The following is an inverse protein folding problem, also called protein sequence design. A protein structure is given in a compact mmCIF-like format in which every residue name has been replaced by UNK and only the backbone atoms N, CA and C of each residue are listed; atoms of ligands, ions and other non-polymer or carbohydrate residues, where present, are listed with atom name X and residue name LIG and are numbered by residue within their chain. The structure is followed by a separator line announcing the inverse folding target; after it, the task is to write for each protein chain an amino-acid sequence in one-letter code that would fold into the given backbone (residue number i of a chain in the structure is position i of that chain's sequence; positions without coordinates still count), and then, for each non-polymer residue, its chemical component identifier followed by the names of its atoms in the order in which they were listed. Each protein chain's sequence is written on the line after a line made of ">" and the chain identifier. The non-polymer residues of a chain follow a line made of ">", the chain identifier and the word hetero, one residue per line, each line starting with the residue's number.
data_IF_662037213519
#
_entry.id   IF_662037213519
#
_cell.length_a   1.000
_cell.length_b   1.000
_cell.length_c   1.000
_cell.angle_alpha   90.00
_cell.angle_beta   90.00
_cell.angle_gamma   90.00
#
_symmetry.space_group_name_H-M   'P 1'
#
loop_
_entity.id
_entity.type
_entity.pdbx_description
1 polymer ?
#
# COMPACT_ATOMS: atom_id res chain seq x y z
N UNK A 1 -11.39 -69.41 -26.59
CA UNK A 1 -13.03 -69.21 -25.98
C UNK A 1 -13.05 -68.19 -25.43
N UNK A 2 -14.50 -67.50 -25.97
CA UNK A 2 -14.82 -65.62 -25.45
C UNK A 2 -15.89 -66.63 -23.94
N UNK A 3 -16.02 -65.32 -23.35
CA UNK A 3 -16.54 -64.28 -23.38
C UNK A 3 -16.11 -62.93 -23.06
N UNK A 4 -16.09 -61.54 -23.80
CA UNK A 4 -17.22 -60.91 -24.14
C UNK A 4 -17.85 -60.02 -22.72
N UNK A 5 -18.05 -58.96 -22.81
CA UNK A 5 -18.88 -58.29 -21.97
C UNK A 5 -18.57 -57.19 -20.81
N UNK A 6 -18.01 -55.60 -21.17
CA UNK A 6 -18.39 -55.04 -20.52
C UNK A 6 -18.34 -53.46 -21.11
N UNK A 7 -18.06 -53.31 -22.33
CA UNK A 7 -17.40 -51.95 -22.42
C UNK A 7 -18.59 -51.37 -23.72
N UNK A 8 -19.53 -52.70 -24.57
CA UNK A 8 -20.60 -51.71 -24.95
C UNK A 8 -21.81 -51.67 -24.79
N UNK A 9 -22.14 -51.89 -23.43
CA UNK A 9 -23.16 -51.52 -22.35
C UNK A 9 -23.02 -50.00 -21.87
N UNK A 10 -21.51 -50.18 -20.94
CA UNK A 10 -21.26 -48.66 -20.87
C UNK A 10 -21.09 -47.64 -21.84
N UNK A 11 -20.62 -47.62 -22.79
CA UNK A 11 -20.15 -47.05 -23.84
C UNK A 11 -21.75 -46.42 -24.41
N UNK A 12 -22.59 -47.62 -24.89
CA UNK A 12 -24.25 -46.87 -25.06
C UNK A 12 -24.72 -46.43 -24.07
N UNK A 13 -24.83 -46.82 -23.00
CA UNK A 13 -25.53 -46.19 -21.80
C UNK A 13 -24.49 -44.37 -21.66
N UNK A 14 -23.93 -44.30 -21.47
CA UNK A 14 -22.52 -42.83 -22.12
C UNK A 14 -23.27 -42.29 -23.31
N UNK A 15 -23.69 -42.68 -24.48
CA UNK A 15 -23.96 -42.13 -25.63
C UNK A 15 -25.47 -42.00 -25.28
N UNK A 16 -26.41 -43.08 -25.00
CA UNK A 16 -27.85 -42.20 -24.46
C UNK A 16 -28.25 -41.21 -23.55
N UNK A 17 -27.40 -41.18 -22.56
CA UNK A 17 -27.25 -40.26 -21.56
C UNK A 17 -26.62 -38.95 -21.92
N UNK A 18 -25.42 -39.28 -23.05
CA UNK A 18 -25.50 -37.67 -23.60
C UNK A 18 -26.30 -37.18 -24.49
N UNK A 19 -26.84 -37.94 -24.95
CA UNK A 19 -28.13 -37.47 -25.78
C UNK A 19 -29.20 -36.66 -25.07
N UNK A 20 -29.43 -37.42 -23.53
CA UNK A 20 -30.76 -36.84 -23.08
C UNK A 20 -30.17 -35.80 -22.51
N UNK A 21 -28.87 -35.78 -22.17
CA UNK A 21 -28.23 -34.37 -22.18
C UNK A 21 -28.49 -33.15 -23.24
N UNK A 22 -28.08 -33.46 -24.35
CA UNK A 22 -27.73 -32.84 -25.08
C UNK A 22 -29.11 -32.03 -25.32
N UNK A 23 -30.59 -32.79 -25.44
CA UNK A 23 -31.38 -32.98 -25.80
C UNK A 23 -31.77 -31.92 -24.52
N UNK A 24 -31.84 -32.15 -23.00
CA UNK A 24 -32.41 -31.01 -22.03
C UNK A 24 -31.57 -29.51 -22.32
N UNK A 25 -30.12 -29.69 -22.16
CA UNK A 25 -29.53 -28.26 -22.46
C UNK A 25 -30.01 -28.00 -23.48
N UNK A 26 -30.87 -28.42 -24.71
CA UNK A 26 -31.19 -27.21 -26.02
C UNK A 26 -32.88 -26.94 -25.42
N UNK A 27 -33.53 -27.96 -24.36
CA UNK A 27 -35.01 -27.46 -24.06
C UNK A 27 -34.78 -26.26 -22.76
N UNK A 28 -33.40 -25.87 -22.26
CA UNK A 28 -32.87 -24.97 -21.24
C UNK A 28 -33.48 -23.67 -22.11
N UNK A 29 -34.94 -22.98 -21.76
CA UNK A 29 -35.41 -21.57 -22.08
C UNK A 29 -34.49 -20.78 -21.23
N UNK A 30 -33.83 -20.05 -21.38
CA UNK A 30 -32.84 -19.70 -20.94
C UNK A 30 -33.12 -18.04 -20.92
N UNK A 31 -34.08 -17.26 -20.02
CA UNK A 31 -34.28 -16.11 -20.84
C UNK A 31 -33.22 -14.95 -20.52
N UNK A 32 -33.63 -13.90 -20.80
CA UNK A 32 -32.68 -12.61 -20.11
C UNK A 32 -32.11 -12.81 -19.04
N UNK A 33 -33.48 -12.65 -18.07
CA UNK A 33 -32.90 -12.99 -16.89
C UNK A 33 -32.23 -14.14 -16.00
N UNK A 34 -31.25 -14.05 -15.62
CA UNK A 34 -30.56 -15.09 -15.00
C UNK A 34 -30.77 -16.14 -13.69
N UNK A 35 -31.30 -14.85 -12.62
CA UNK A 35 -32.05 -15.54 -11.65
C UNK A 35 -33.61 -16.55 -12.09
N UNK A 36 -33.75 -16.01 -12.92
CA UNK A 36 -35.45 -16.64 -12.94
C UNK A 36 -35.21 -17.67 -14.29
N UNK A 37 -34.18 -17.93 -14.74
CA UNK A 37 -33.50 -19.30 -15.82
C UNK A 37 -33.18 -20.09 -14.46
N UNK A 38 -32.08 -19.94 -13.66
CA UNK A 38 -31.44 -20.83 -12.33
C UNK A 38 -33.02 -21.00 -11.96
N UNK A 39 -34.40 -20.73 -11.71
CA UNK A 39 -35.92 -20.85 -10.99
C UNK A 39 -36.21 -21.84 -11.77
N UNK A 40 -35.92 -22.10 -13.25
CA UNK A 40 -36.74 -22.41 -14.52
C UNK A 40 -36.95 -23.96 -13.63
N UNK A 41 -38.27 -24.53 -14.17
CA UNK A 41 -38.08 -26.19 -14.06
C UNK A 41 -37.55 -26.80 -15.00
N UNK A 42 -37.07 -26.30 -15.98
CA UNK A 42 -36.00 -27.08 -17.21
C UNK A 42 -34.65 -27.20 -16.38
N UNK A 43 -34.40 -26.18 -15.76
CA UNK A 43 -33.10 -26.49 -15.50
C UNK A 43 -32.73 -27.37 -14.19
N UNK A 44 -33.87 -26.89 -13.23
CA UNK A 44 -34.26 -27.91 -12.23
C UNK A 44 -34.42 -29.65 -12.96
N UNK A 45 -35.21 -30.08 -14.08
CA UNK A 45 -35.07 -31.16 -14.15
C UNK A 45 -33.56 -31.36 -14.84
N UNK A 46 -32.79 -30.71 -15.33
CA UNK A 46 -31.48 -30.99 -15.99
C UNK A 46 -30.43 -30.98 -14.62
N UNK A 47 -30.69 -30.58 -14.18
CA UNK A 47 -29.81 -30.87 -12.22
C UNK A 47 -30.14 -31.70 -11.49
N UNK A 48 -31.43 -32.27 -11.76
CA UNK A 48 -31.65 -33.52 -11.31
C UNK A 48 -31.08 -34.74 -12.26
N UNK A 49 -31.13 -34.47 -13.67
CA UNK A 49 -30.45 -35.29 -14.17
C UNK A 49 -28.91 -35.55 -14.21
N UNK A 50 -28.00 -34.54 -14.38
CA UNK A 50 -26.84 -34.40 -13.69
C UNK A 50 -26.36 -35.06 -12.83
N UNK A 51 -27.06 -34.84 -11.72
CA UNK A 51 -27.37 -35.07 -10.18
C UNK A 51 -27.17 -37.09 -10.43
N UNK A 52 -28.15 -37.30 -10.85
CA UNK A 52 -28.03 -38.75 -11.25
C UNK A 52 -27.46 -39.34 -12.33
N UNK A 53 -26.63 -38.90 -12.82
CA UNK A 53 -25.72 -39.53 -14.00
C UNK A 53 -24.11 -38.78 -13.79
N UNK A 54 -23.75 -38.02 -12.89
CA UNK A 54 -22.79 -37.57 -12.54
C UNK A 54 -21.48 -38.64 -12.76
N UNK A 55 -21.19 -39.28 -13.39
CA UNK A 55 -19.72 -40.28 -13.65
C UNK A 55 -18.25 -39.88 -13.65
N UNK A 56 -17.43 -40.84 -13.37
CA UNK A 56 -16.44 -39.65 -13.32
C UNK A 56 -16.11 -39.59 -15.07
N UNK A 57 -16.34 -40.01 -15.76
CA UNK A 57 -15.95 -40.71 -17.01
C UNK A 57 -16.65 -39.39 -18.12
N UNK A 58 -18.27 -39.56 -17.47
CA UNK A 58 -18.84 -38.39 -18.58
C UNK A 58 -18.81 -36.85 -17.91
N UNK A 59 -18.36 -35.94 -18.60
CA UNK A 59 -18.63 -34.01 -18.55
C UNK A 59 -19.91 -33.80 -18.79
N UNK A 60 -20.84 -33.90 -17.94
CA UNK A 60 -22.10 -33.20 -18.28
C UNK A 60 -22.24 -32.67 -17.06
N UNK A 61 -23.04 -31.26 -17.70
CA UNK A 61 -22.80 -29.93 -16.61
C UNK A 61 -23.72 -29.02 -16.52
N UNK A 62 -24.89 -28.72 -15.35
CA UNK A 62 -25.91 -27.99 -15.44
C UNK A 62 -25.58 -26.41 -15.53
N UNK A 63 -24.44 -26.28 -15.32
CA UNK A 63 -23.85 -25.03 -15.04
C UNK A 63 -23.00 -24.18 -16.50
N UNK A 64 -22.87 -25.58 -17.20
CA UNK A 64 -22.00 -25.00 -18.22
C UNK A 64 -22.95 -24.43 -19.22
N UNK A 65 -23.81 -24.73 -19.31
CA UNK A 65 -25.38 -23.69 -20.83
C UNK A 65 -25.70 -22.78 -20.05
N UNK A 66 -25.68 -22.14 -18.77
CA UNK A 66 -25.90 -21.19 -18.15
C UNK A 66 -24.60 -19.76 -18.22
N UNK A 67 -23.33 -20.36 -18.21
CA UNK A 67 -22.10 -19.59 -18.02
C UNK A 67 -21.68 -19.58 -19.78
N UNK A 68 -22.40 -20.76 -20.55
CA UNK A 68 -21.85 -19.93 -21.99
C UNK A 68 -23.23 -18.87 -22.43
N UNK A 69 -24.10 -18.94 -21.58
CA UNK A 69 -24.75 -17.71 -22.13
C UNK A 69 -25.12 -16.64 -21.68
N UNK A 70 -24.60 -16.27 -20.08
CA UNK A 70 -24.37 -15.67 -19.23
C UNK A 70 -22.96 -15.15 -18.94
N UNK A 71 -22.26 -15.89 -19.03
CA UNK A 71 -20.87 -15.66 -18.58
C UNK A 71 -20.35 -15.99 -17.14
N UNK A 72 -19.33 -16.40 -16.79
CA UNK A 72 -18.82 -17.35 -15.97
C UNK A 72 -18.77 -15.95 -14.44
N UNK A 73 -18.37 -14.40 -14.48
CA UNK A 73 -19.10 -13.57 -13.76
C UNK A 73 -20.48 -13.62 -13.30
N UNK A 74 -21.18 -13.28 -13.99
CA UNK A 74 -22.68 -12.84 -13.97
C UNK A 74 -23.50 -14.35 -13.12
N UNK A 75 -23.19 -15.69 -13.82
CA UNK A 75 -23.54 -16.93 -12.51
C UNK A 75 -22.71 -17.20 -11.33
N UNK A 76 -21.43 -17.07 -11.17
CA UNK A 76 -20.94 -17.24 -10.09
C UNK A 76 -21.66 -16.23 -9.48
N UNK A 77 -21.71 -14.93 -9.43
CA UNK A 77 -22.69 -13.50 -8.77
C UNK A 77 -23.88 -14.42 -8.19
N UNK A 78 -24.03 -14.77 -9.16
CA UNK A 78 -26.11 -14.91 -8.73
C UNK A 78 -25.99 -16.43 -8.02
N UNK A 79 -25.13 -17.09 -8.01
CA UNK A 79 -25.46 -19.02 -7.39
C UNK A 79 -25.17 -18.42 -6.09
N UNK A 80 -24.03 -17.40 -5.53
CA UNK A 80 -23.17 -17.00 -4.43
C UNK A 80 -23.97 -16.26 -3.82
N UNK A 81 -25.02 -14.96 -4.60
CA UNK A 81 -26.03 -14.78 -4.03
C UNK A 81 -27.26 -15.51 -3.15
N UNK A 82 -28.01 -16.68 -4.61
CA UNK A 82 -28.83 -16.85 -3.98
C UNK A 82 -28.68 -18.17 -2.87
N UNK A 83 -27.43 -18.55 -2.49
CA UNK A 83 -27.31 -19.64 -1.43
C UNK A 83 -27.48 -18.98 0.27
N UNK A 84 -26.83 -17.52 0.19
CA UNK A 84 -27.01 -16.52 1.06
C UNK A 84 -28.17 -15.84 1.52
N UNK A 85 -28.66 -15.66 0.61
CA UNK A 85 -29.97 -15.64 0.65
C UNK A 85 -30.72 -16.25 1.73
N UNK A 86 -31.56 -15.83 2.38
CA UNK A 86 -31.94 -15.83 3.75
C UNK A 86 -33.51 -16.26 3.48
N UNK A 87 -34.25 -15.93 2.43
CA UNK A 87 -35.43 -15.35 1.96
C UNK A 87 -35.60 -17.04 0.53
N UNK A 88 -34.37 -17.33 0.05
CA UNK A 88 -34.60 -18.40 -1.14
C UNK A 88 -34.75 -20.37 -0.23
N UNK A 89 -35.63 -20.00 -1.06
CA UNK A 89 -36.79 -21.08 -1.14
C UNK A 89 -35.80 -22.83 -0.42
N UNK A 90 -35.96 -23.40 0.41
CA UNK A 90 -34.94 -25.17 0.34
C UNK A 90 -34.69 -25.65 -0.38
N UNK A 91 -35.83 -25.99 -1.33
CA UNK A 91 -35.30 -26.86 -2.60
C UNK A 91 -34.46 -26.03 -3.52
N UNK A 92 -34.40 -24.95 -3.40
CA UNK A 92 -33.96 -23.59 -4.59
C UNK A 92 -32.58 -23.76 -3.72
N UNK A 93 -32.34 -23.58 -2.46
CA UNK A 93 -30.68 -23.93 -1.61
C UNK A 93 -30.11 -24.94 -2.32
N UNK A 94 -31.09 -25.85 -2.13
CA UNK A 94 -30.14 -27.44 -2.24
C UNK A 94 -29.61 -27.44 -3.86
N UNK A 95 -30.56 -26.98 -4.84
CA UNK A 95 -30.01 -26.95 -5.85
C UNK A 95 -28.83 -26.25 -6.26
N UNK A 96 -28.64 -24.91 -5.80
CA UNK A 96 -27.95 -23.64 -5.79
C UNK A 96 -26.54 -24.17 -4.98
N UNK A 97 -26.53 -24.84 -4.12
CA UNK A 97 -25.40 -25.68 -4.16
C UNK A 97 -24.58 -26.21 -4.53
N UNK A 98 -25.47 -27.53 -5.70
CA UNK A 98 -25.37 -28.31 -6.42
C UNK A 98 -24.74 -27.43 -7.38
N UNK A 99 -25.24 -26.56 -7.78
CA UNK A 99 -24.75 -25.86 -8.96
C UNK A 99 -23.77 -24.82 -8.92
N UNK A 100 -23.44 -24.30 -7.82
CA UNK A 100 -22.23 -23.82 -7.39
C UNK A 100 -20.82 -24.91 -6.98
N UNK A 101 -21.04 -26.34 -6.71
CA UNK A 101 -20.24 -27.24 -6.44
C UNK A 101 -19.66 -28.10 -7.89
N UNK A 102 -20.98 -27.49 -9.01
CA UNK A 102 -20.45 -28.12 -10.53
C UNK A 102 -19.65 -26.82 -10.97
N UNK A 103 -20.16 -25.92 -10.61
CA UNK A 103 -19.22 -24.79 -10.95
C UNK A 103 -17.67 -25.21 -10.81
N UNK A 104 -17.03 -24.73 -9.31
CA UNK A 104 -15.89 -24.84 -8.98
C UNK A 104 -15.31 -26.73 -9.44
N UNK A 105 -15.89 -27.22 -9.62
CA UNK A 105 -15.44 -28.53 -10.30
C UNK A 105 -15.29 -28.34 -11.84
N UNK A 106 -15.91 -27.84 -12.62
CA UNK A 106 -15.66 -27.12 -14.10
C UNK A 106 -14.61 -26.78 -14.50
N UNK A 107 -14.48 -25.46 -13.37
CA UNK A 107 -13.19 -24.92 -13.54
C UNK A 107 -12.05 -25.60 -12.80
N UNK A 108 -11.79 -26.66 -12.17
CA UNK A 108 -11.15 -27.33 -11.56
C UNK A 108 -10.59 -28.40 -13.19
N UNK A 109 -12.02 -29.05 -13.79
CA UNK A 109 -11.75 -30.23 -14.52
C UNK A 109 -11.09 -29.62 -16.43
N UNK A 110 -11.62 -28.28 -16.61
CA UNK A 110 -10.88 -27.68 -17.64
C UNK A 110 -9.55 -27.27 -17.26
N UNK A 111 -8.87 -27.54 -16.31
CA UNK A 111 -7.63 -26.80 -15.93
C UNK A 111 -7.37 -25.40 -15.43
N UNK A 112 -8.74 -25.03 -15.26
CA UNK A 112 -8.44 -23.23 -15.31
C UNK A 112 -7.87 -23.05 -13.21
N UNK A 113 -6.39 -22.36 -13.86
CA UNK A 113 -5.38 -21.80 -12.16
C UNK A 113 -6.80 -20.84 -11.76
N UNK A 114 -6.20 -20.72 -10.37
CA UNK A 114 -7.10 -19.33 -9.33
C UNK A 114 -7.06 -17.87 -10.01
N UNK A 115 -5.71 -18.15 -11.14
CA UNK A 115 -5.43 -16.76 -11.57
C UNK A 115 -6.23 -16.50 -12.81
N UNK A 116 -6.80 -18.15 -13.60
CA UNK A 116 -7.58 -17.66 -14.53
C UNK A 116 -9.47 -17.65 -14.39
N UNK A 117 -9.35 -18.70 -13.19
CA UNK A 117 -10.97 -17.92 -12.87
C UNK A 117 -10.67 -16.55 -12.42
N UNK A 118 -9.97 -16.04 -11.50
CA UNK A 118 -9.44 -14.63 -10.91
C UNK A 118 -10.60 -13.40 -12.98
N UNK A 119 -10.25 -14.14 -13.39
CA UNK A 119 -10.00 -13.40 -15.05
C UNK A 119 -11.30 -13.72 -15.72
N UNK A 120 -11.65 -15.16 -15.42
CA UNK A 120 -13.17 -15.08 -16.44
C UNK A 120 -14.26 -14.62 -15.02
N UNK A 121 -14.27 -14.47 -13.98
CA UNK A 121 -14.92 -13.60 -12.94
C UNK A 121 -14.61 -12.04 -13.22
N UNK A 122 -13.56 -11.36 -13.71
CA UNK A 122 -13.58 -10.78 -13.95
C UNK A 122 -13.37 -9.34 -12.88
N UNK A 123 -12.72 -10.00 -12.16
CA UNK A 123 -12.53 -9.11 -10.78
C UNK A 123 -11.76 -8.30 -10.67
N UNK A 124 -11.03 -7.62 -12.10
CA UNK A 124 -9.96 -6.69 -11.90
C UNK A 124 -10.88 -5.41 -11.90
N UNK A 125 -12.07 -5.77 -12.98
CA UNK A 125 -12.75 -4.34 -13.21
C UNK A 125 -13.66 -3.99 -12.05
N UNK A 126 -13.94 -4.94 -11.01
CA UNK A 126 -13.98 -4.33 -9.80
C UNK A 126 -13.17 -3.38 -9.06
N UNK A 127 -12.15 -3.28 -9.21
CA UNK A 127 -11.09 -3.05 -8.36
C UNK A 127 -11.26 -2.96 -6.97
N UNK A 128 -11.33 -2.29 -5.86
CA UNK A 128 -11.44 -2.90 -4.53
C UNK A 128 -12.57 -3.00 -4.40
N UNK A 129 -13.41 -2.62 -4.98
CA UNK A 129 -15.16 -3.24 -4.31
C UNK A 129 -15.25 -4.91 -4.65
N UNK A 130 -13.96 -5.50 -5.66
CA UNK A 130 -13.84 -7.39 -5.30
C UNK A 130 -14.27 -7.56 -4.12
N UNK A 131 -13.05 -7.07 -2.93
CA UNK A 131 -12.93 -7.98 -1.80
C UNK A 131 -14.12 -7.97 -0.90
N UNK A 132 -15.15 -7.36 -1.02
CA UNK A 132 -16.43 -7.79 -0.40
C UNK A 132 -17.45 -8.10 -1.09
N UNK A 133 -17.61 -8.88 -2.46
CA UNK A 133 -18.67 -9.01 -3.04
C UNK A 133 -18.70 -10.00 -3.99
N UNK A 134 -19.87 -10.75 -3.98
CA UNK A 134 -20.46 -12.45 -4.59
C UNK A 134 -19.10 -13.38 -5.64
N UNK A 135 -18.51 -12.54 -6.73
CA UNK A 135 -17.40 -13.21 -7.40
C UNK A 135 -16.32 -13.38 -6.95
N UNK A 136 -15.80 -12.18 -5.88
CA UNK A 136 -14.42 -12.92 -5.03
C UNK A 136 -14.88 -13.84 -3.93
N UNK A 137 -16.26 -13.96 -3.20
CA UNK A 137 -16.19 -14.95 -2.60
C UNK A 137 -16.15 -16.55 -3.75
N UNK A 138 -16.85 -16.52 -4.60
CA UNK A 138 -16.58 -17.64 -5.64
C UNK A 138 -15.25 -18.13 -6.23
N UNK A 139 -14.03 -16.96 -6.57
CA UNK A 139 -12.78 -17.17 -6.06
C UNK A 139 -12.22 -17.90 -4.81
N UNK A 140 -12.69 -17.45 -3.75
CA UNK A 140 -12.80 -17.87 -2.21
C UNK A 140 -12.26 -19.32 -2.42
N UNK A 141 -13.68 -19.77 -2.50
CA UNK A 141 -14.36 -20.84 -2.36
C UNK A 141 -13.85 -21.65 -3.67
N UNK A 142 -13.31 -21.81 -4.68
CA UNK A 142 -12.34 -22.30 -5.64
C UNK A 142 -10.75 -22.75 -4.97
N UNK A 143 -10.15 -21.91 -4.48
CA UNK A 143 -8.88 -22.27 -3.67
C UNK A 143 -8.92 -23.24 -3.22
N UNK A 144 -9.31 -23.43 -2.58
CA UNK A 144 -9.29 -24.83 -1.79
C UNK A 144 -9.55 -26.40 -2.80
N UNK A 145 -10.07 -26.34 -3.22
CA UNK A 145 -10.83 -26.80 -4.76
C UNK A 145 -9.58 -27.53 -5.49
N UNK A 146 -8.73 -26.53 -5.68
CA UNK A 146 -7.43 -25.92 -6.57
C UNK A 146 -6.35 -26.72 -5.92
N UNK A 147 -6.42 -26.53 -4.54
CA UNK A 147 -5.41 -26.97 -3.92
C UNK A 147 -5.37 -28.21 -3.72
N UNK A 148 -6.67 -28.84 -3.80
CA UNK A 148 -6.25 -30.07 -3.25
C UNK A 148 -5.49 -31.37 -3.59
N UNK A 149 -4.82 -32.28 -3.39
CA UNK A 149 -4.15 -33.20 -3.53
C UNK A 149 -2.91 -32.44 -4.52
N UNK A 150 -2.84 -31.40 -4.29
CA UNK A 150 -1.24 -30.37 -4.74
C UNK A 150 -0.30 -30.40 -3.63
N UNK A 151 0.94 -30.39 -3.95
CA UNK A 151 2.16 -30.13 -3.00
C UNK A 151 2.36 -28.97 -2.98
N UNK A 152 1.75 -28.15 -3.43
CA UNK A 152 2.54 -26.61 -3.24
C UNK A 152 0.80 -26.14 -3.23
N UNK A 153 0.47 -24.71 -2.41
CA UNK A 153 -0.70 -24.50 -2.21
C UNK A 153 -0.55 -23.07 -2.98
N UNK A 154 -1.43 -22.68 -3.91
CA UNK A 154 -1.75 -21.66 -4.05
C UNK A 154 -2.67 -20.72 -3.55
N UNK A 155 -1.74 -19.04 -3.02
CA UNK A 155 -3.01 -18.33 -1.78
C UNK A 155 -3.50 -17.19 -2.48
N UNK A 156 -4.43 -16.86 -1.60
CA UNK A 156 -5.41 -15.89 -2.28
C UNK A 156 -4.67 -14.11 -2.44
N UNK A 157 -3.44 -14.32 -1.52
CA UNK A 157 -2.37 -13.41 -1.54
C UNK A 157 -1.79 -13.70 -3.17
N UNK A 158 -0.92 -14.49 -3.87
CA UNK A 158 -0.54 -14.57 -4.73
C UNK A 158 -0.95 -14.67 -5.77
N UNK A 159 -2.20 -14.76 -6.15
CA UNK A 159 -3.19 -14.62 -6.88
C UNK A 159 -2.90 -13.33 -7.20
N UNK A 160 -3.52 -12.21 -6.16
CA UNK A 160 -3.91 -11.02 -6.33
C UNK A 160 -2.58 -10.04 -6.56
N UNK A 161 -1.59 -10.67 -5.76
CA UNK A 161 -0.14 -9.98 -6.37
C UNK A 161 -0.45 -10.10 -7.33
N UNK A 162 -0.29 -11.07 -8.03
CA UNK A 162 -0.01 -11.09 -9.43
C UNK A 162 -0.90 -10.60 -10.58
N UNK A 163 -2.48 -10.45 -10.52
CA UNK A 163 -3.95 -10.25 -10.67
C UNK A 163 -3.39 -8.43 -10.60
N UNK A 164 -2.66 -7.81 -9.51
CA UNK A 164 -2.76 -6.47 -9.47
C UNK A 164 -1.07 -5.78 -9.95
N UNK A 165 -0.60 -7.12 -10.14
CA UNK A 165 0.97 -6.78 -10.98
C UNK A 165 1.91 -7.17 -10.16
N UNK A 166 2.19 -6.63 -8.96
CA UNK A 166 2.95 -6.68 -7.40
C UNK A 166 2.67 -6.44 -6.69
N UNK A 167 3.46 -6.47 -5.46
CA UNK A 167 3.35 -6.10 -4.16
C UNK A 167 2.65 -4.81 -4.07
N UNK A 168 3.63 -4.02 -4.21
CA UNK A 168 3.31 -2.80 -4.42
C UNK A 168 1.63 -2.04 -4.62
N UNK A 169 1.71 -2.79 -5.63
CA UNK A 169 -0.05 -2.39 -6.51
C UNK A 169 -0.85 -2.71 -5.74
N UNK A 170 -1.11 -4.44 -4.63
CA UNK A 170 -1.35 -4.72 -3.54
C UNK A 170 -1.91 -3.63 -2.78
N UNK A 171 -0.75 -3.31 -2.12
CA UNK A 171 -0.67 -2.18 -1.15
C UNK A 171 -1.65 -1.29 -1.65
N UNK A 172 -2.12 -0.62 -2.42
CA UNK A 172 -2.74 0.66 -3.21
C UNK A 172 -4.51 -0.16 -2.94
N UNK A 173 -4.81 -1.46 -3.05
CA UNK A 173 -5.78 -2.23 -3.00
C UNK A 173 -6.22 -1.91 -1.86
N UNK A 174 -4.81 -3.02 -0.88
CA UNK A 174 -5.63 -2.90 0.74
C UNK A 174 -5.51 -1.61 0.94
N UNK A 175 -4.84 -0.35 1.03
CA UNK A 175 -5.26 1.00 1.38
C UNK A 175 -6.72 1.26 0.98
N UNK A 176 -7.36 1.42 -0.05
CA UNK A 176 -8.75 1.52 -0.31
C UNK A 176 -9.31 1.03 0.58
N UNK A 177 -9.55 -0.33 0.64
CA UNK A 177 -10.37 -1.81 0.79
C UNK A 177 -10.05 -1.24 3.03
N UNK A 178 -9.22 -0.74 3.13
CA UNK A 178 -9.26 -0.27 4.44
C UNK A 178 -9.65 0.67 4.89
N UNK A 179 -10.16 1.97 4.07
CA UNK A 179 -10.81 2.83 4.07
C UNK A 179 -12.25 2.82 4.06
N UNK A 180 -12.89 1.69 3.63
CA UNK A 180 -13.96 1.38 3.49
C UNK A 180 -14.70 0.18 3.74
N UNK A 181 -15.50 0.54 5.05
CA UNK A 181 -16.25 -0.09 5.67
C UNK A 181 -16.38 -1.70 5.38
N UNK A 182 -16.85 -1.77 4.56
CA UNK A 182 -17.70 -3.41 4.20
C UNK A 182 -15.97 -4.04 3.48
N UNK A 183 -15.25 -3.51 2.94
CA UNK A 183 -14.29 -4.27 2.96
C UNK A 183 -12.56 -4.51 3.70
N UNK A 184 -12.65 -3.58 4.89
CA UNK A 184 -11.82 -2.88 5.60
C UNK A 184 -11.47 -4.62 6.23
N UNK A 185 -12.04 -5.76 6.79
CA UNK A 185 -11.59 -6.69 7.26
C UNK A 185 -10.58 -7.73 6.17
N UNK A 186 -11.32 -7.62 5.34
CA UNK A 186 -10.09 -8.11 4.56
C UNK A 186 -9.30 -7.38 4.01
N UNK A 187 -9.21 -6.46 3.77
CA UNK A 187 -7.75 -5.60 3.45
C UNK A 187 -6.59 -5.99 4.78
N UNK A 188 -6.96 -5.37 6.00
CA UNK A 188 -6.58 -6.18 7.07
C UNK A 188 -6.06 -7.37 6.69
N UNK A 189 -6.47 -8.70 6.68
CA UNK A 189 -6.31 -9.82 6.17
C UNK A 189 -5.24 -10.02 5.51
N UNK A 190 -5.55 -9.29 4.19
CA UNK A 190 -4.44 -9.55 3.13
C UNK A 190 -3.26 -8.73 3.80
N UNK A 191 -2.90 -7.28 4.41
CA UNK A 191 -2.20 -7.25 5.01
C UNK A 191 -1.38 -7.73 6.05
N UNK A 192 -2.04 -8.39 6.68
CA UNK A 192 -1.12 -9.34 7.78
C UNK A 192 -0.73 -10.51 6.93
N UNK A 193 -1.53 -11.38 5.74
CA UNK A 193 -1.08 -12.00 5.11
C UNK A 193 0.24 -11.66 4.06
N UNK A 194 0.42 -10.37 3.97
CA UNK A 194 1.50 -9.65 3.07
C UNK A 194 2.65 -9.55 4.17
N UNK A 195 2.78 -9.08 4.93
CA UNK A 195 3.34 -9.07 6.19
C UNK A 195 4.47 -10.24 6.80
N UNK A 196 3.56 -11.51 6.60
CA UNK A 196 3.50 -12.85 7.05
C UNK A 196 4.65 -14.06 5.89
N UNK A 197 4.35 -13.12 4.88
CA UNK A 197 4.86 -13.58 3.33
C UNK A 197 6.24 -13.10 3.24
N UNK A 198 6.34 -11.59 4.13
CA UNK A 198 7.85 -11.01 4.21
C UNK A 198 8.29 -11.64 4.64
N UNK A 199 8.41 -11.90 5.99
CA UNK A 199 8.82 -12.95 7.34
C UNK A 199 9.14 -14.33 7.33
N UNK A 200 8.22 -15.17 6.33
CA UNK A 200 8.44 -16.30 6.18
C UNK A 200 9.63 -16.63 4.92
N UNK A 201 9.75 -15.27 4.28
CA UNK A 201 10.95 -15.04 3.24
C UNK A 201 12.14 -14.62 3.59
N UNK A 202 11.90 -14.37 4.87
CA UNK A 202 13.18 -13.73 5.55
C UNK A 202 13.57 -12.43 5.14
N UNK A 203 12.74 -11.61 4.88
CA UNK A 203 12.94 -10.41 3.71
C UNK A 203 14.02 -9.13 5.01
N UNK A 204 14.81 -8.83 4.75
CA UNK A 204 15.78 -7.52 5.22
C UNK A 204 14.64 -6.66 4.92
N UNK A 205 14.83 -5.55 5.90
CA UNK A 205 14.11 -3.83 5.66
C UNK A 205 14.48 -3.44 4.24
N UNK A 206 15.51 -3.80 3.55
CA UNK A 206 15.74 -3.42 1.87
C UNK A 206 15.07 -4.53 1.03
N UNK A 207 14.89 -5.58 1.51
CA UNK A 207 14.47 -6.19 0.57
C UNK A 207 12.86 -6.19 0.19
N UNK A 208 12.32 -5.97 1.64
CA UNK A 208 11.00 -5.39 2.03
C UNK A 208 10.49 -3.76 1.05
N UNK A 209 11.65 -2.50 1.21
CA UNK A 209 12.01 -1.77 0.27
C UNK A 209 11.99 -2.59 -0.88
N UNK A 210 12.44 -2.89 -1.79
CA UNK A 210 12.59 -3.34 -3.25
C UNK A 210 11.31 -3.64 -3.53
N UNK A 211 10.68 -5.03 -2.60
CA UNK A 211 9.27 -5.45 -3.26
C UNK A 211 8.17 -3.96 -3.03
N UNK A 212 8.17 -3.06 -2.54
CA UNK A 212 7.43 -1.81 -2.67
C UNK A 212 7.51 -1.32 -3.33
N UNK A 213 8.48 -0.65 -4.12
CA UNK A 213 8.92 -0.03 -5.44
C UNK A 213 8.13 1.44 -4.67
N UNK A 214 9.27 2.26 -3.79
CA UNK A 214 8.95 4.10 -3.37
C UNK A 214 8.71 4.58 -5.00
N UNK A 215 7.83 5.65 -4.92
CA UNK A 215 7.52 6.64 -6.05
C UNK A 215 8.98 7.13 -6.10
N UNK A 216 9.56 8.07 -7.20
CA UNK A 216 10.49 8.96 -7.29
C UNK A 216 10.66 10.41 -6.60
N UNK A 217 9.33 10.14 -6.15
CA UNK A 217 9.33 11.51 -5.54
C UNK A 217 9.33 11.28 -4.05
N UNK A 218 10.23 12.08 -3.16
CA UNK A 218 10.18 11.74 -1.88
C UNK A 218 9.14 12.67 -0.92
N UNK A 219 8.33 13.16 -1.24
CA UNK A 219 7.15 14.20 -1.04
C UNK A 219 6.05 12.61 -0.91
N UNK A 220 6.19 11.98 -1.93
CA UNK A 220 5.17 11.12 -2.39
C UNK A 220 5.30 9.66 -1.38
N UNK A 221 6.68 9.08 -1.76
CA UNK A 221 6.96 8.60 -0.86
C UNK A 221 6.21 8.73 0.83
N UNK A 222 6.95 10.06 1.36
CA UNK A 222 7.08 9.82 2.55
C UNK A 222 5.27 9.86 2.94
N UNK A 223 4.44 10.12 1.92
CA UNK A 223 2.62 10.24 1.98
C UNK A 223 2.57 9.13 1.91
N UNK A 224 3.20 7.49 1.52
CA UNK A 224 2.68 6.28 0.93
C UNK A 224 1.89 5.49 2.04
N UNK A 225 1.27 5.05 2.00
CA UNK A 225 0.89 3.61 2.87
C UNK A 225 1.87 2.99 2.75
N UNK A 226 2.89 2.61 1.69
CA UNK A 226 3.61 1.75 1.81
C UNK A 226 4.95 2.06 2.50
N UNK A 227 5.35 3.12 2.93
CA UNK A 227 5.74 3.31 3.96
C UNK A 227 5.26 3.05 5.33
N UNK A 228 3.89 3.75 5.81
CA UNK A 228 3.74 2.90 7.11
C UNK A 228 3.67 1.17 7.30
N UNK A 229 3.53 0.80 5.84
CA UNK A 229 3.47 -0.57 5.77
C UNK A 229 4.90 -1.43 6.18
N UNK A 230 6.09 -0.76 5.32
CA UNK A 230 7.14 -0.61 5.88
C UNK A 230 7.75 -0.30 7.62
N UNK A 231 7.29 0.49 8.28
CA UNK A 231 7.66 0.79 9.41
C UNK A 231 6.50 -0.27 10.24
N UNK A 232 5.23 -0.71 10.02
CA UNK A 232 4.73 -1.54 10.50
C UNK A 232 5.60 -2.95 10.67
N UNK A 233 5.92 -3.34 9.34
CA UNK A 233 6.61 -4.44 9.41
C UNK A 233 8.33 -4.49 10.51
N UNK A 234 8.87 -3.45 10.27
CA UNK A 234 10.05 -3.40 10.98
C UNK A 234 9.89 -3.12 12.10
N UNK A 235 8.71 -2.59 12.81
CA UNK A 235 8.48 -2.68 14.51
C UNK A 235 7.85 -3.77 14.83
N UNK A 236 7.64 -5.13 14.05
CA UNK A 236 6.84 -6.39 14.69
C UNK A 236 8.16 -7.56 14.02
N UNK A 237 9.36 -7.04 13.62
CA UNK A 237 10.06 -8.34 13.35
C UNK A 237 11.70 -7.43 13.37
N UNK A 238 11.59 -6.25 13.63
CA UNK A 238 13.19 -5.20 13.46
C UNK A 238 13.15 -4.13 14.31
N UNK A 239 12.64 -4.17 15.17
CA UNK A 239 12.68 -3.05 16.33
C UNK A 239 13.70 -1.88 16.33
N UNK A 240 15.16 -2.25 15.57
CA UNK A 240 15.52 -1.37 15.61
C UNK A 240 16.54 -0.95 14.52
N UNK A 241 15.20 -1.35 13.38
CA UNK A 241 15.82 -1.09 11.51
C UNK A 241 15.33 -0.27 11.26
N UNK A 242 14.97 1.18 11.97
CA UNK A 242 14.10 2.10 11.72
C UNK A 242 15.20 3.43 10.91
N UNK A 243 16.18 3.10 11.60
CA UNK A 243 17.46 3.87 10.86
C UNK A 243 18.17 3.72 9.84
N UNK A 244 17.40 2.46 9.35
CA UNK A 244 17.67 1.85 7.65
C UNK A 244 17.08 2.72 6.60
N UNK A 245 15.85 2.97 7.37
CA UNK A 245 14.93 3.55 6.28
C UNK A 245 15.35 5.06 5.73
N UNK A 246 16.24 5.51 6.98
CA UNK A 246 16.15 6.94 6.83
C UNK A 246 17.75 7.08 5.60
N UNK A 247 18.41 6.16 5.55
CA UNK A 247 19.78 5.94 4.89
C UNK A 247 18.95 5.02 3.74
N UNK A 248 17.99 4.33 3.13
CA UNK A 248 17.28 4.25 2.00
C UNK A 248 17.02 5.40 1.51
N UNK A 249 16.20 6.12 2.30
CA UNK A 249 15.44 8.00 1.65
C UNK A 249 16.82 8.51 1.10
N UNK A 250 17.71 8.27 1.74
CA UNK A 250 18.51 9.46 1.66
C UNK A 250 20.24 9.24 0.78
N UNK A 251 19.87 8.05 0.58
CA UNK A 251 20.48 6.98 -0.84
C UNK A 251 19.74 7.31 -1.79
N UNK A 252 18.55 7.80 -1.93
CA UNK A 252 17.54 7.20 -3.25
C UNK A 252 17.16 8.88 -3.83
N UNK A 253 16.99 9.43 -2.35
CA UNK A 253 16.34 10.82 -2.83
C UNK A 253 17.54 12.42 -3.17
N UNK A 254 18.53 11.54 -2.11
CA UNK A 254 19.64 12.73 -1.42
C UNK A 254 19.18 13.39 -0.20
N UNK A 255 19.92 13.59 0.16
CA UNK A 255 20.64 13.89 1.90
C UNK A 255 19.40 15.60 1.90
N UNK A 256 19.87 16.45 1.07
CA UNK A 256 18.92 18.09 1.28
C UNK A 256 17.66 17.66 1.18
N UNK A 257 16.90 16.88 -0.09
CA UNK A 257 16.34 17.17 -0.31
C UNK A 257 15.21 16.04 0.95
N UNK A 258 15.56 14.85 1.50
CA UNK A 258 15.09 14.03 2.41
C UNK A 258 15.30 15.53 3.71
N UNK A 259 16.09 15.75 3.72
CA UNK A 259 16.12 17.06 5.01
C UNK A 259 14.94 17.69 4.73
N UNK A 260 14.68 18.60 3.67
CA UNK A 260 13.57 19.47 3.33
C UNK A 260 12.23 18.82 3.32
N UNK A 261 12.62 17.71 2.71
CA UNK A 261 10.42 16.75 2.76
C UNK A 261 9.86 16.28 4.20
N UNK A 262 11.33 16.24 5.21
CA UNK A 262 10.88 15.33 6.22
C UNK A 262 10.25 16.24 7.60
N UNK A 263 10.76 18.41 7.03
CA UNK A 263 10.02 19.43 7.60
C UNK A 263 9.07 19.40 7.00
N UNK A 264 8.69 19.41 5.84
CA UNK A 264 7.39 19.59 5.36
C UNK A 264 6.21 18.63 5.90
N UNK A 265 6.76 17.28 5.95
CA UNK A 265 5.91 16.56 6.02
C UNK A 265 5.87 16.18 7.67
N UNK A 266 6.40 16.87 8.42
CA UNK A 266 5.94 17.51 9.79
C UNK A 266 5.01 18.26 10.21
N UNK A 267 4.43 18.89 9.20
CA UNK A 267 3.01 19.98 9.12
C UNK A 267 1.58 19.09 8.74
N UNK A 268 1.77 17.89 8.34
CA UNK A 268 0.65 17.26 7.74
C UNK A 268 0.49 15.90 8.76
N UNK A 269 -0.84 16.14 9.59
CA UNK A 269 -1.16 15.35 10.49
C UNK A 269 -0.76 13.88 10.17
N UNK A 270 -1.35 13.44 9.10
CA UNK A 270 -0.57 11.98 8.36
C UNK A 270 0.50 11.10 8.39
N UNK A 271 1.29 12.29 8.13
CA UNK A 271 2.52 12.10 8.17
C UNK A 271 3.64 12.34 8.85
N UNK A 272 3.01 13.36 10.44
CA UNK A 272 3.76 13.97 11.20
C UNK A 272 4.81 12.77 12.22
N UNK A 273 3.89 11.84 12.72
CA UNK A 273 4.51 11.49 12.73
C UNK A 273 6.25 10.25 13.05
N UNK A 274 6.09 9.72 11.97
CA UNK A 274 7.11 9.39 11.45
C UNK A 274 7.90 10.60 10.61
N UNK A 275 7.86 11.71 9.93
CA UNK A 275 9.15 12.83 9.82
C UNK A 275 9.22 12.86 10.67
N UNK A 276 8.64 13.38 12.27
CA UNK A 276 9.09 13.97 13.08
C UNK A 276 10.36 13.00 13.43
N UNK A 277 10.02 11.77 13.83
CA UNK A 277 10.97 10.20 14.20
C UNK A 277 12.79 10.15 13.04
N UNK A 278 12.17 10.02 11.87
CA UNK A 278 13.20 10.71 10.86
C UNK A 278 13.66 11.48 11.25
N UNK A 279 13.30 12.88 10.81
CA UNK A 279 14.31 14.17 11.36
C UNK A 279 15.02 14.06 12.22
N UNK A 280 14.15 13.51 13.58
CA UNK A 280 15.22 13.07 14.74
C UNK A 280 16.63 12.54 14.20
N UNK A 281 16.12 11.34 13.70
CA UNK A 281 17.23 10.09 13.63
C UNK A 281 18.63 10.90 12.69
N UNK A 282 18.01 11.36 11.71
CA UNK A 282 18.86 12.55 10.24
C UNK A 282 19.70 13.64 11.44
N UNK A 283 18.97 14.08 12.39
CA UNK A 283 20.48 15.47 13.46
C UNK A 283 20.87 14.42 14.09
N UNK A 284 20.53 13.22 14.65
CA UNK A 284 21.12 12.55 15.55
C UNK A 284 22.12 12.30 15.00
N UNK A 285 21.74 11.41 13.97
CA UNK A 285 23.22 10.25 13.03
C UNK A 285 23.88 11.85 12.46
N UNK A 286 23.56 13.44 12.05
CA UNK A 286 24.78 13.99 11.88
C UNK A 286 25.52 14.17 12.91
N UNK A 287 25.05 14.64 14.21
CA UNK A 287 25.69 14.48 15.37
C UNK A 287 27.01 13.51 15.98
N UNK A 288 26.31 12.07 15.77
CA UNK A 288 26.83 11.02 15.84
C UNK A 288 28.53 11.13 14.91
N UNK A 289 28.21 11.33 13.52
CA UNK A 289 29.06 11.07 12.83
C UNK A 289 29.71 12.86 12.58
N UNK A 290 29.59 13.21 13.85
CA UNK A 290 30.62 14.88 14.19
C UNK A 290 30.17 15.21 13.00
N UNK A 291 29.38 15.48 12.33
CA UNK A 291 29.15 16.88 11.12
C UNK A 291 29.30 17.91 12.08
N UNK A 292 29.76 18.77 11.81
CA UNK A 292 30.17 20.67 11.91
C UNK A 292 28.64 20.94 11.31
N UNK A 293 28.86 22.34 12.40
CA UNK A 293 27.87 23.56 11.40
C UNK A 293 28.15 23.62 9.32
N UNK A 294 29.40 23.65 9.61
CA UNK A 294 30.14 23.96 7.93
C UNK A 294 29.36 22.50 7.24
N UNK A 295 29.57 21.47 7.39
CA UNK A 295 29.23 20.13 6.72
C UNK A 295 27.62 20.23 6.89
N UNK A 296 26.96 20.56 7.99
CA UNK A 296 25.87 20.71 7.56
C UNK A 296 25.05 22.01 6.87
N UNK A 297 25.38 22.61 7.08
CA UNK A 297 25.40 24.14 6.06
C UNK A 297 25.78 23.81 4.42
N UNK A 298 26.52 23.05 4.15
CA UNK A 298 27.13 22.61 2.97
C UNK A 298 26.20 21.67 2.73
N UNK A 299 25.72 20.60 2.85
CA UNK A 299 24.87 19.41 2.94
C UNK A 299 23.67 19.80 3.08
N UNK A 300 22.99 20.92 3.32
CA UNK A 300 21.95 21.65 3.22
C UNK A 300 21.33 22.97 1.40
N UNK A 301 22.72 22.72 0.91
CA UNK A 301 22.89 24.00 0.36
C UNK A 301 22.72 24.42 -0.10
N UNK A 302 22.46 25.78 1.24
CA UNK A 302 21.73 27.22 1.41
C UNK A 302 22.87 28.21 0.64
N UNK A 303 22.31 28.00 -0.41
CA UNK A 303 23.31 29.14 -1.76
C UNK A 303 22.88 30.58 -1.61
N UNK A 304 21.42 30.63 -1.75
CA UNK A 304 20.75 32.24 -1.79
C UNK A 304 19.04 32.25 -1.35
N UNK A 305 18.63 32.59 -0.85
CA UNK A 305 17.41 33.08 -0.07
C UNK A 305 17.19 31.87 1.05
N UNK A 306 16.39 32.57 2.36
CA UNK A 306 15.62 31.72 3.38
C UNK A 306 14.58 30.93 3.15
N UNK A 307 15.14 30.04 2.30
CA UNK A 307 14.64 28.70 2.55
C UNK A 307 13.86 28.08 3.87
N UNK A 308 12.84 28.35 3.93
CA UNK A 308 12.05 28.61 5.30
C UNK A 308 12.13 26.93 6.05
N UNK A 309 12.27 25.91 5.36
CA UNK A 309 12.11 24.62 5.55
C UNK A 309 14.07 24.41 6.39
N UNK A 310 14.71 24.78 5.32
CA UNK A 310 16.11 24.63 5.45
C UNK A 310 16.95 25.42 6.67
N UNK A 311 16.24 26.34 6.85
CA UNK A 311 16.58 27.30 7.51
C UNK A 311 16.13 26.19 9.19
N UNK A 312 15.46 25.87 9.28
CA UNK A 312 14.31 25.20 10.19
C UNK A 312 15.24 24.31 10.96
N UNK A 313 15.48 23.30 10.01
CA UNK A 313 16.49 22.06 9.89
C UNK A 313 17.82 23.08 10.81
N UNK A 314 18.30 23.76 9.81
CA UNK A 314 19.73 24.16 10.59
C UNK A 314 19.79 25.08 11.96
N UNK A 315 18.38 25.19 12.29
CA UNK A 315 18.48 25.57 13.85
C UNK A 315 17.94 24.85 14.83
N UNK A 316 17.22 23.82 14.19
CA UNK A 316 17.16 22.45 14.79
C UNK A 316 18.46 21.26 15.15
N UNK A 317 19.35 21.45 14.56
CA UNK A 317 20.85 21.04 14.52
C UNK A 317 21.29 21.80 15.59
N UNK A 318 21.38 23.12 15.27
CA UNK A 318 22.39 23.99 15.81
C UNK A 318 21.56 24.40 17.30
N UNK A 319 20.43 23.90 17.79
CA UNK A 319 19.75 23.42 19.06
C UNK A 319 20.34 22.20 19.28
N UNK A 320 20.26 21.19 18.64
CA UNK A 320 20.76 19.72 19.20
C UNK A 320 22.27 19.62 19.66
N UNK A 321 23.55 20.63 18.75
CA UNK A 321 24.74 20.73 18.53
C UNK A 321 24.78 21.86 20.11
N UNK A 322 24.03 22.66 20.70
CA UNK A 322 24.41 23.40 21.72
C UNK A 322 24.27 22.83 23.18
N UNK A 323 23.30 22.06 22.91
CA UNK A 323 23.08 21.62 24.17
C UNK A 323 23.99 21.08 25.25
N UNK A 324 24.92 20.38 24.72
CA UNK A 324 25.71 19.48 25.16
C UNK A 324 27.16 19.95 25.01
N UNK A 325 27.25 20.93 24.26
CA UNK A 325 28.77 21.99 24.11
C UNK A 325 29.20 22.77 24.87
N UNK A 326 30.54 23.15 25.35
CA UNK A 326 30.65 24.07 25.84
C UNK A 326 31.15 25.66 25.20
N UNK A 327 31.48 26.13 25.75
CA UNK A 327 31.60 27.47 24.92
C UNK A 327 32.05 28.08 23.63
N UNK A 328 33.38 27.34 23.81
CA UNK A 328 34.28 27.32 22.31
C UNK A 328 33.38 26.95 21.27
N UNK A 329 32.98 25.71 21.56
CA UNK A 329 32.42 24.63 20.57
C UNK A 329 30.57 25.81 19.79
N UNK A 330 30.22 26.51 21.02
CA UNK A 330 29.33 27.21 20.89
C UNK A 330 29.44 28.79 19.50
N UNK A 331 30.75 29.18 20.15
CA UNK A 331 31.31 30.32 19.25
C UNK A 331 31.40 29.49 17.97
N UNK A 332 32.41 28.34 18.14
CA UNK A 332 32.63 27.84 16.38
C UNK A 332 31.63 27.34 15.48
N UNK A 333 30.77 27.20 15.81
CA UNK A 333 29.03 26.78 15.67
C UNK A 333 28.99 28.44 14.87
N UNK A 334 28.70 29.72 15.76
CA UNK A 334 28.21 30.76 15.29
C UNK A 334 29.27 31.35 14.51
N UNK A 335 30.64 31.11 14.19
CA UNK A 335 31.58 31.33 13.34
C UNK A 335 31.05 30.55 12.17
N UNK A 336 31.64 29.58 12.08
CA UNK A 336 31.10 28.95 10.72
C UNK A 336 29.76 29.07 9.90
N UNK A 337 28.28 29.62 11.12
CA UNK A 337 27.44 30.16 10.13
C UNK A 337 27.57 31.49 9.87
N UNK A 338 27.71 32.14 10.16
CA UNK A 338 28.39 33.57 10.04
C UNK A 338 28.69 33.28 8.56
N UNK A 339 29.78 32.60 8.49
CA UNK A 339 31.03 32.72 7.11
C UNK A 339 29.95 31.92 6.02
N UNK A 340 29.45 30.64 6.42
CA UNK A 340 28.31 30.11 6.16
C UNK A 340 27.46 30.89 4.63
N UNK A 341 26.71 32.03 5.59
CA UNK A 341 26.11 33.06 4.70
C UNK A 341 27.23 33.72 3.72
N UNK A 342 28.37 33.89 4.00
CA UNK A 342 28.83 35.21 3.01
C UNK A 342 29.25 36.26 3.58
N UNK A 343 28.00 36.83 4.03
CA UNK A 343 27.46 38.33 4.06
C UNK A 343 26.47 38.47 5.65
N UNK A 344 27.08 39.37 6.44
CA UNK A 344 26.71 39.24 7.52
C UNK A 344 24.88 40.20 7.34
N UNK A 345 24.50 40.54 6.80
CA UNK A 345 23.13 41.21 6.14
C UNK A 345 22.27 39.73 5.76
N UNK A 346 22.76 38.92 5.45
CA UNK A 346 22.24 37.99 4.74
C UNK A 346 22.26 36.75 6.38
N UNK A 347 22.96 36.52 6.94
CA UNK A 347 23.30 36.11 8.61
C UNK A 347 22.64 36.78 9.65
N UNK A 348 22.48 38.00 9.24
CA UNK A 348 21.49 38.75 10.03
C UNK A 348 20.15 38.90 10.24
N UNK A 349 19.69 39.04 8.70
CA UNK A 349 18.31 38.67 8.23
C UNK A 349 17.89 37.27 8.46
N UNK A 350 18.55 36.18 8.23
CA UNK A 350 18.01 35.19 9.17
C UNK A 350 18.21 34.85 10.38
N UNK A 351 18.73 35.39 11.29
CA UNK A 351 18.61 35.42 12.83
C UNK A 351 17.36 36.48 13.27
N UNK A 352 16.76 37.43 12.43
CA UNK A 352 15.78 38.08 12.25
C UNK A 352 14.61 37.21 12.67
N UNK A 353 14.69 36.44 11.64
CA UNK A 353 13.56 35.64 11.39
C UNK A 353 13.42 33.93 12.45
N UNK A 354 14.34 33.72 12.32
CA UNK A 354 14.76 32.50 13.46
C UNK A 354 14.21 32.85 15.16
N UNK A 355 14.22 34.58 14.91
CA UNK A 355 14.27 35.06 16.61
C UNK A 355 12.05 35.17 16.42
N UNK A 356 11.74 35.18 15.19
CA UNK A 356 10.08 34.81 15.45
C UNK A 356 9.40 33.17 15.51
N UNK A 357 10.30 32.42 15.80
CA UNK A 357 10.11 31.33 15.83
C UNK A 357 8.96 30.97 17.32
N UNK A 358 8.01 30.02 16.68
CA UNK A 358 7.78 29.32 18.08
C UNK A 358 8.39 28.57 18.84
N UNK A 359 9.45 28.46 18.84
CA UNK A 359 10.05 27.23 19.30
C UNK A 359 11.63 28.49 19.92
N UNK A 360 10.86 28.23 21.64
CA UNK A 360 12.01 29.32 22.48
C UNK A 360 13.02 29.00 22.40
N UNK A 361 13.65 28.07 22.45
CA UNK A 361 15.36 27.61 22.36
C UNK A 361 15.83 27.76 20.99
N UNK A 362 15.03 27.81 19.88
CA UNK A 362 15.69 28.42 18.43
C UNK A 362 15.69 29.73 18.58
N UNK A 363 14.31 30.36 18.86
CA UNK A 363 14.45 31.82 19.50
C UNK A 363 15.50 32.72 20.36
N UNK A 364 15.56 31.87 21.20
CA UNK A 364 16.87 31.81 22.24
C UNK A 364 18.32 32.05 21.71
N UNK A 365 18.50 31.12 21.05
CA UNK A 365 19.68 30.87 20.40
C UNK A 365 20.22 31.84 18.92
N UNK A 366 18.96 32.55 18.29
CA UNK A 366 18.67 33.34 17.31
C UNK A 366 19.56 34.93 17.95
N UNK A 367 18.74 35.00 19.39
CA UNK A 367 18.96 36.06 19.85
C UNK A 367 20.35 36.06 20.71
N UNK A 368 20.99 35.22 20.82
CA UNK A 368 22.01 34.90 21.36
C UNK A 368 23.19 35.06 20.01
N UNK A 369 23.32 34.66 18.87
CA UNK A 369 24.05 34.12 17.92
C UNK A 369 23.77 35.95 17.37
N UNK A 370 22.48 36.94 17.86
CA UNK A 370 22.42 38.22 17.76
C UNK A 370 23.30 39.49 17.86
N UNK A 371 23.47 38.92 19.42
CA UNK A 371 24.25 39.57 20.87
C UNK A 371 25.67 39.76 19.89
N UNK A 372 26.04 37.72 19.44
CA UNK A 372 27.53 37.59 19.49
C UNK A 372 27.40 38.57 17.96
N UNK A 373 26.64 39.05 17.19
CA UNK A 373 27.35 39.34 15.86
C UNK A 373 27.08 40.92 15.84
N UNK A 374 26.82 41.93 16.86
CA UNK A 374 26.53 43.25 17.48
C UNK A 374 28.02 43.51 18.65
N UNK A 375 28.59 42.23 18.74
CA UNK A 375 29.82 42.18 19.42
C UNK A 375 30.92 42.18 18.83
N UNK A 376 31.60 40.86 17.95
CA UNK A 376 31.58 41.19 17.36
C UNK A 376 31.76 41.42 15.99
N UNK A 377 31.18 43.06 15.94
CA UNK A 377 31.05 44.00 14.63
C UNK A 377 30.90 43.16 12.99
N UNK A 378 30.61 43.91 11.99
CA UNK A 378 30.13 43.80 11.08
C UNK A 378 31.20 43.45 10.02
N UNK A 379 31.24 42.95 9.09
CA UNK A 379 32.28 42.23 7.81
C UNK A 379 32.37 43.75 6.75
N UNK A 380 31.30 44.54 6.80
CA UNK A 380 31.47 45.63 6.01
C UNK A 380 30.31 46.30 6.24
N UNK A 381 30.74 47.91 6.34
CA UNK A 381 29.64 49.33 6.89
C UNK A 381 28.56 49.42 5.76
N UNK A 382 28.42 48.72 4.61
CA UNK A 382 27.13 48.84 3.87
C UNK A 382 26.43 48.12 4.84
N UNK A 383 26.90 47.10 5.26
CA UNK A 383 25.93 46.05 5.94
C UNK A 383 25.36 46.47 7.41
N UNK A 384 26.50 47.09 7.70
CA UNK A 384 25.84 47.56 8.96
C UNK A 384 24.71 48.72 8.54
N UNK A 385 24.94 49.31 7.44
CA UNK A 385 23.60 50.29 7.35
C UNK A 385 22.56 49.90 7.23
N UNK A 386 22.83 48.57 6.06
CA UNK A 386 21.33 48.20 5.95
C UNK A 386 20.74 47.22 7.24
N UNK A 387 21.44 46.73 7.93
CA UNK A 387 20.95 46.31 9.33
C UNK A 387 20.25 47.32 9.94
N UNK A 388 20.53 48.02 10.18
CA UNK A 388 20.46 49.44 11.05
C UNK A 388 19.02 49.98 9.98
N UNK A 389 18.79 49.75 9.02
CA UNK A 389 17.69 50.57 8.37
C UNK A 389 16.78 49.41 8.41
N UNK A 390 17.13 47.92 8.25
CA UNK A 390 15.69 47.44 8.41
C UNK A 390 15.43 47.28 9.55
N UNK A 391 16.37 47.52 10.80
CA UNK A 391 15.60 47.35 12.58
C UNK A 391 14.74 48.75 12.48
N UNK A 392 14.93 49.93 12.30
CA UNK A 392 14.60 51.14 12.12
C UNK A 392 13.04 51.04 11.60
N UNK A 393 12.99 50.33 10.76
CA UNK A 393 11.46 50.07 9.49
C UNK A 393 10.71 48.90 10.75
N UNK A 394 10.98 47.85 11.82
CA UNK A 394 11.12 46.65 12.66
C UNK A 394 10.17 47.27 14.00
N UNK A 395 10.92 48.57 14.51
CA UNK A 395 10.54 49.09 15.60
C UNK A 395 9.83 50.57 15.53
N UNK A 396 9.78 50.62 14.47
CA UNK A 396 8.02 51.80 14.03
C UNK A 396 7.09 50.65 13.94
N UNK A 397 7.11 49.80 12.92
CA UNK A 397 5.90 48.80 13.33
C UNK A 397 5.43 48.04 14.29
N UNK A 398 5.75 47.95 15.20
CA UNK A 398 5.42 47.49 16.58
C UNK A 398 5.02 49.08 17.64
N UNK A 399 5.09 49.94 17.33
CA UNK A 399 4.73 51.42 18.14
C UNK A 399 3.50 51.51 17.18
N UNK A 400 2.62 51.34 16.21
CA UNK A 400 1.32 51.58 15.32
C UNK A 400 0.48 50.02 15.90
#
# INVERSE_FOLDING_TARGET
>A
MVPAGTSKLDDLVTSATLKTYEFLVKDLKLGADLVTSVRSPQLLELSKFVKNNNRPASHISSVAPLSEKYGHDAVARALVKLERDADTHPELKIMVKQLRNEQLNDWRKNGESVGGVFKLLKLKDDGYEALHRHKFQALEDYIPVFNHGKSTETTLLQVLTQAFGDESNLVRLIETGRARRRSRMKAIDLETALLGKWRSEDLPVRGVWDRLKFSNSVHDALRSEKLKLLFKYISQYYPNGETVVLEMFTTKYGEDAVAKALVLAKRDAATKDIATKMQRQQLEGWLANRKTGDDVFKLLNIKDGIDHPKMEILAEFTKLFNVNKNPQDKAEMFTVLRKGFGDDGKFALMLTKAQKSRDTLVADIAKLYRKELLSNGFNTESTRRLYTRSFATQTSARKL
#
